data_IF_078020145367
#
_entry.id   IF_078020145367
#
_cell.length_a   1.000
_cell.length_b   1.000
_cell.length_c   1.000
_cell.angle_alpha   90.00
_cell.angle_beta   90.00
_cell.angle_gamma   90.00
#
_symmetry.space_group_name_H-M   'P 1'
#
loop_
_entity.id
_entity.type
_entity.pdbx_description
1 polymer ?
#
# COMPACT_ATOMS: atom_id res chain seq x y z
N UNK A 1 16.36 10.98 -9.31
CA UNK A 1 15.75 11.78 -8.03
C UNK A 1 16.43 11.83 -6.92
N UNK A 2 17.22 11.26 -6.81
CA UNK A 2 18.12 11.68 -5.74
C UNK A 2 19.72 12.57 -5.82
N UNK A 3 19.67 12.59 -7.08
CA UNK A 3 20.91 13.48 -7.95
C UNK A 3 20.28 15.26 -7.43
N UNK A 4 18.77 14.81 -8.14
CA UNK A 4 18.04 16.24 -8.04
C UNK A 4 17.39 16.36 -7.04
N UNK A 5 17.82 16.00 -5.84
CA UNK A 5 17.46 16.33 -4.31
C UNK A 5 16.06 16.23 -4.09
N UNK A 6 15.39 15.52 -4.85
CA UNK A 6 13.86 14.46 -4.98
C UNK A 6 14.15 12.99 -4.23
N UNK A 7 13.62 13.08 -3.06
CA UNK A 7 12.65 11.61 -2.35
C UNK A 7 12.34 10.99 -3.30
N UNK A 8 12.49 9.56 -3.78
CA UNK A 8 12.22 8.44 -4.69
C UNK A 8 10.73 8.06 -4.13
N UNK A 9 9.75 8.14 -4.00
CA UNK A 9 8.73 6.76 -4.33
C UNK A 9 8.33 5.67 -4.76
N UNK A 10 9.48 4.49 -4.83
CA UNK A 10 9.54 3.19 -5.25
C UNK A 10 8.42 2.22 -5.05
N UNK A 11 7.64 2.37 -6.27
CA UNK A 11 6.59 1.98 -5.86
C UNK A 11 6.24 0.54 -7.16
N UNK A 12 6.51 -0.91 -6.68
CA UNK A 12 6.19 -2.08 -7.39
C UNK A 12 5.12 -2.67 -6.65
N UNK A 13 4.12 -2.27 -8.01
CA UNK A 13 2.50 -2.68 -7.62
C UNK A 13 2.13 -4.31 -8.40
N UNK A 14 1.97 -5.33 -7.13
CA UNK A 14 1.85 -6.19 -8.11
C UNK A 14 -0.24 -6.22 -8.21
N UNK A 15 -0.63 -6.19 -9.38
CA UNK A 15 -1.50 -6.17 -9.76
C UNK A 15 -2.89 -6.89 -9.08
N UNK A 16 -3.99 -6.91 -8.88
CA UNK A 16 -5.12 -7.45 -7.60
C UNK A 16 -5.49 -8.54 -8.95
N UNK A 17 -5.47 -8.90 -10.31
CA UNK A 17 -6.20 -9.80 -11.68
C UNK A 17 -5.80 -11.15 -11.37
N UNK A 18 -7.34 -11.39 -11.19
CA UNK A 18 -7.28 -12.80 -10.88
C UNK A 18 -7.76 -13.77 -10.01
N UNK A 19 -7.58 -15.12 -9.63
CA UNK A 19 -8.43 -15.69 -8.61
C UNK A 19 -7.41 -16.57 -7.59
N UNK A 20 -6.70 -16.11 -7.48
CA UNK A 20 -5.34 -16.31 -6.37
C UNK A 20 -5.49 -15.82 -5.16
N UNK A 21 -4.92 -17.04 -3.90
CA UNK A 21 -5.01 -16.63 -2.41
C UNK A 21 -4.19 -15.39 -1.97
N UNK A 22 -4.45 -15.19 -0.71
CA UNK A 22 -3.73 -14.20 -0.24
C UNK A 22 -2.40 -14.65 0.06
N UNK A 23 -2.29 -16.07 -0.13
CA UNK A 23 -0.35 -16.45 0.44
C UNK A 23 0.35 -17.02 -0.96
N UNK A 24 -0.28 -16.84 -2.21
CA UNK A 24 0.39 -16.44 -3.38
C UNK A 24 0.61 -15.14 -3.85
N UNK A 25 -0.07 -14.35 -3.38
CA UNK A 25 0.30 -12.52 -3.33
C UNK A 25 1.40 -12.41 -2.56
N UNK A 26 1.31 -13.04 -0.98
CA UNK A 26 2.50 -12.89 -0.67
C UNK A 26 3.80 -13.65 -0.94
N UNK A 27 3.75 -14.07 -1.34
CA UNK A 27 4.81 -14.94 -2.71
C UNK A 27 5.27 -13.92 -3.28
N UNK A 28 4.65 -13.67 -4.20
CA UNK A 28 5.26 -12.71 -5.45
C UNK A 28 5.46 -11.66 -4.47
N UNK A 29 5.01 -11.04 -3.38
CA UNK A 29 4.99 -9.87 -2.87
C UNK A 29 6.50 -9.47 -2.51
N UNK A 30 7.07 -10.86 -1.78
CA UNK A 30 8.59 -11.40 -1.27
C UNK A 30 9.27 -11.21 -2.74
N UNK A 31 8.95 -11.82 -3.88
CA UNK A 31 9.54 -12.06 -4.78
C UNK A 31 10.02 -10.55 -5.37
N UNK A 32 8.91 -9.96 -5.47
CA UNK A 32 9.54 -8.63 -5.95
C UNK A 32 10.20 -7.66 -4.99
N UNK A 33 9.60 -7.68 -3.88
CA UNK A 33 10.03 -6.80 -2.89
C UNK A 33 11.62 -7.20 -3.14
N UNK A 34 12.09 -8.16 -3.08
CA UNK A 34 13.50 -9.17 -2.49
C UNK A 34 14.56 -8.40 -3.90
N UNK A 35 13.62 -8.42 -5.07
CA UNK A 35 14.55 -8.26 -6.64
C UNK A 35 14.45 -7.07 -6.56
N UNK A 36 13.83 -6.13 -6.02
CA UNK A 36 13.74 -4.21 -5.93
C UNK A 36 14.91 -4.04 -5.37
N UNK A 37 14.74 -4.23 -3.83
CA UNK A 37 15.73 -3.98 -2.73
C UNK A 37 17.22 -4.18 -3.25
N UNK A 38 17.30 -5.52 -4.10
CA UNK A 38 18.74 -6.25 -4.92
C UNK A 38 19.03 -4.84 -5.52
N UNK A 39 18.22 -4.84 -6.99
CA UNK A 39 18.56 -3.45 -7.72
C UNK A 39 18.62 -2.15 -6.84
N UNK A 40 18.49 -1.71 -6.00
CA UNK A 40 18.25 -0.50 -5.57
C UNK A 40 19.52 -0.21 -4.51
N UNK A 41 20.54 -1.50 -4.40
CA UNK A 41 21.57 -1.70 -3.69
C UNK A 41 22.70 -2.15 -4.79
N UNK A 42 22.19 -2.18 -5.61
CA UNK A 42 23.33 -2.10 -7.15
C UNK A 42 23.50 -1.25 -7.50
N UNK A 43 22.16 0.01 -7.85
CA UNK A 43 22.68 1.32 -8.39
C UNK A 43 22.82 2.50 -6.43
N UNK A 44 23.01 1.86 -6.17
CA UNK A 44 23.85 2.62 -4.76
C UNK A 44 22.38 3.59 -4.17
N UNK A 45 21.79 3.55 -4.04
CA UNK A 45 20.37 3.86 -3.63
C UNK A 45 20.26 3.93 -2.37
N UNK A 46 20.49 5.32 -2.03
CA UNK A 46 20.38 6.19 -0.36
C UNK A 46 19.08 5.43 0.49
N UNK A 47 18.98 4.39 0.54
CA UNK A 47 17.56 3.89 1.86
C UNK A 47 16.91 4.73 2.53
N UNK A 48 17.90 5.68 3.59
CA UNK A 48 17.35 6.60 4.36
C UNK A 48 16.52 7.48 3.27
N UNK A 49 17.26 8.27 2.38
CA UNK A 49 16.63 8.78 1.88
C UNK A 49 15.47 8.95 0.45
N UNK A 50 14.63 7.54 1.04
CA UNK A 50 13.30 7.20 -0.23
C UNK A 50 12.50 6.45 0.61
N UNK A 51 11.60 6.38 -0.15
CA UNK A 51 9.91 5.63 0.72
C UNK A 51 9.40 4.75 -0.36
N UNK A 52 8.84 3.83 0.74
CA UNK A 52 8.31 2.47 -0.25
C UNK A 52 6.49 2.58 -0.41
N UNK A 53 6.25 2.42 -1.66
CA UNK A 53 4.76 2.53 -1.60
C UNK A 53 4.14 1.20 -2.45
N UNK A 54 4.43 0.16 -1.82
CA UNK A 54 3.86 -1.30 -2.36
C UNK A 54 2.54 -1.37 -2.22
N UNK A 55 1.39 -2.21 -2.97
CA UNK A 55 0.35 -2.97 -2.52
C UNK A 55 0.27 -3.85 -1.15
N UNK A 56 -0.55 -3.85 -0.37
CA UNK A 56 -1.11 -4.70 0.69
C UNK A 56 -0.94 -5.83 0.33
N UNK A 57 -0.79 -7.07 0.94
CA UNK A 57 -1.24 -8.33 0.42
C UNK A 57 -2.69 -9.00 0.48
N UNK A 58 -2.97 -9.28 -0.32
CA UNK A 58 -4.58 -9.72 -0.73
C UNK A 58 -4.79 -10.72 -1.04
N UNK A 59 -5.69 -11.39 -1.20
CA UNK A 59 -6.06 -12.31 -2.39
C UNK A 59 -6.51 -11.28 -3.49
N UNK A 60 -6.74 -11.91 -4.48
CA UNK A 60 -7.09 -11.37 -6.49
C UNK A 60 -8.63 -11.14 -6.36
N UNK A 61 -8.98 -10.35 -7.23
CA UNK A 61 -9.97 -9.57 -7.56
C UNK A 61 -11.39 -10.73 -7.31
N UNK A 62 -11.17 -11.97 -7.82
CA UNK A 62 -12.11 -13.25 -7.37
C UNK A 62 -11.59 -14.49 -6.71
N UNK A 63 -10.71 -14.25 -6.11
CA UNK A 63 -9.84 -15.19 -5.07
C UNK A 63 -10.75 -15.64 -3.95
N UNK A 64 -10.41 -16.33 -2.66
CA UNK A 64 -10.86 -16.64 -1.93
C UNK A 64 -10.53 -14.97 -0.78
N UNK A 65 -11.67 -14.63 -0.37
CA UNK A 65 -11.46 -13.46 0.58
C UNK A 65 -10.78 -13.44 1.83
N UNK A 66 -9.97 -12.73 2.12
CA UNK A 66 -9.01 -12.71 3.69
C UNK A 66 -9.72 -11.56 4.27
N UNK A 67 -9.95 -11.73 5.73
CA UNK A 67 -10.16 -10.91 6.52
C UNK A 67 -9.04 -9.85 6.95
N UNK A 68 -8.89 -8.94 7.38
CA UNK A 68 -8.37 -7.42 8.02
C UNK A 68 -6.82 -8.17 8.57
N UNK A 69 -7.19 -8.74 9.39
CA UNK A 69 -6.31 -9.06 10.65
C UNK A 69 -4.73 -10.18 9.67
N UNK A 70 -5.39 -10.98 8.66
CA UNK A 70 -4.88 -12.05 7.97
C UNK A 70 -4.06 -11.10 6.75
N UNK A 71 -5.03 -9.92 6.55
CA UNK A 71 -4.16 -8.94 5.57
C UNK A 71 -3.10 -8.38 5.93
N UNK A 72 -3.12 -7.85 7.11
CA UNK A 72 -2.40 -7.28 8.18
C UNK A 72 -0.99 -8.07 8.73
N UNK A 73 -1.13 -9.26 8.66
CA UNK A 73 -0.18 -10.62 9.25
C UNK A 73 1.00 -11.02 7.98
N UNK A 74 -0.01 -11.34 6.75
CA UNK A 74 0.62 -11.65 5.62
C UNK A 74 1.50 -10.23 5.22
N UNK A 75 0.84 -9.40 4.99
CA UNK A 75 1.56 -7.61 4.54
C UNK A 75 2.71 -7.50 5.76
N UNK A 76 2.78 -7.57 6.78
CA UNK A 76 3.94 -7.25 7.47
C UNK A 76 4.76 -8.41 7.51
N UNK A 77 4.61 -9.80 7.61
CA UNK A 77 5.49 -10.67 7.22
C UNK A 77 6.55 -10.68 6.28
N UNK A 78 5.73 -10.30 5.07
CA UNK A 78 6.33 -10.40 3.52
C UNK A 78 7.38 -8.78 3.77
N UNK A 79 6.76 -7.12 4.48
CA UNK A 79 7.58 -6.57 4.58
C UNK A 79 9.27 -6.79 5.70
N UNK A 80 8.80 -7.66 6.80
CA UNK A 80 9.54 -8.00 7.76
C UNK A 80 10.75 -8.75 6.79
N UNK A 81 9.98 -9.89 5.72
CA UNK A 81 11.08 -10.31 5.06
C UNK A 81 12.56 -9.87 4.30
N UNK A 82 12.24 -8.79 3.83
CA UNK A 82 12.83 -7.99 2.42
C UNK A 82 12.74 -6.71 2.15
N UNK A 83 12.37 -5.76 3.40
CA UNK A 83 12.24 -4.64 3.49
C UNK A 83 13.40 -4.23 4.21
N UNK A 84 14.78 -3.42 3.97
CA UNK A 84 15.64 -2.60 4.87
C UNK A 84 15.39 -2.00 6.27
N UNK A 85 15.42 -2.32 7.41
CA UNK A 85 15.49 -1.41 8.01
C UNK A 85 15.86 0.28 8.09
N UNK A 86 16.92 0.34 7.12
CA UNK A 86 16.97 1.69 6.73
C UNK A 86 15.91 2.37 6.31
N UNK A 87 15.07 1.98 5.56
CA UNK A 87 14.04 2.63 4.69
C UNK A 87 13.25 3.59 6.34
N UNK A 88 12.54 5.13 5.90
CA UNK A 88 11.94 5.70 7.17
C UNK A 88 10.36 4.93 7.32
N UNK A 89 9.92 4.70 5.94
CA UNK A 89 8.63 4.50 6.05
C UNK A 89 8.15 3.89 4.80
N UNK A 90 6.88 2.98 4.91
CA UNK A 90 5.85 2.18 3.54
C UNK A 90 4.87 3.03 3.99
N UNK A 91 4.27 3.25 2.66
CA UNK A 91 3.24 3.78 2.31
C UNK A 91 2.44 3.34 1.20
N UNK A 92 1.13 2.71 1.94
CA UNK A 92 0.74 1.75 0.98
C UNK A 92 -0.32 2.28 -0.14
N UNK A 93 -0.16 1.65 -1.49
CA UNK A 93 -1.52 2.29 -2.42
C UNK A 93 -2.67 1.59 -1.65
N UNK A 94 -3.92 2.11 -2.05
CA UNK A 94 -5.34 1.32 -1.77
C UNK A 94 -5.19 0.41 -2.88
N UNK A 95 -5.12 0.33 -4.23
CA UNK A 95 -4.61 -0.59 -5.16
C UNK A 95 -6.06 -0.79 -5.74
N UNK A 96 -6.46 -1.24 -6.69
CA UNK A 96 -7.55 -1.86 -7.45
C UNK A 96 -8.76 -2.78 -6.48
N UNK A 97 -10.17 -2.71 -6.59
CA UNK A 97 -10.83 -3.90 -5.65
C UNK A 97 -12.02 -3.73 -6.71
N UNK A 98 -12.88 -4.68 -6.59
CA UNK A 98 -14.09 -4.63 -7.52
C UNK A 98 -14.82 -3.17 -7.28
N UNK A 99 -15.54 -2.76 -8.82
CA UNK A 99 -16.32 -1.66 -8.68
C UNK A 99 -16.93 -1.48 -8.03
N UNK A 100 -17.73 -2.35 -7.27
CA UNK A 100 -18.82 -2.57 -6.59
C UNK A 100 -18.67 -2.59 -4.75
N UNK A 101 -17.14 -2.54 -4.74
CA UNK A 101 -16.70 -2.53 -3.34
C UNK A 101 -16.14 -1.05 -2.67
N UNK A 102 -16.69 -1.10 -1.68
CA UNK A 102 -15.92 0.39 -0.81
C UNK A 102 -14.39 -0.22 -0.20
N UNK A 103 -13.90 1.02 -1.10
CA UNK A 103 -12.29 0.22 -1.15
C UNK A 103 -11.77 1.50 0.08
N UNK A 104 -12.29 2.63 0.53
CA UNK A 104 -12.08 4.06 1.58
C UNK A 104 -12.21 2.96 2.83
N UNK A 105 -12.98 2.73 3.11
CA UNK A 105 -13.34 2.05 4.84
C UNK A 105 -12.38 0.74 4.65
N UNK A 106 -12.14 -0.07 3.90
CA UNK A 106 -11.58 -1.71 3.96
C UNK A 106 -9.94 -0.85 3.82
N UNK A 107 -9.16 0.48 2.94
CA UNK A 107 -7.62 0.82 2.96
C UNK A 107 -7.72 1.12 4.55
N UNK A 108 -8.33 1.90 4.73
CA UNK A 108 -8.71 2.17 6.61
C UNK A 108 -8.23 1.17 7.32
N UNK A 109 -9.42 0.48 7.50
CA UNK A 109 -9.28 -0.64 8.34
C UNK A 109 -7.81 -1.46 7.99
N UNK A 110 -7.80 -1.99 6.87
CA UNK A 110 -6.23 -2.75 6.74
C UNK A 110 -5.03 -2.02 7.46
N UNK A 111 -4.95 -0.24 6.85
CA UNK A 111 -3.64 -0.04 7.59
C UNK A 111 -3.88 0.10 8.93
N UNK A 112 -4.42 0.61 9.96
CA UNK A 112 -5.38 0.57 11.20
C UNK A 112 -4.82 -0.90 11.47
N UNK A 113 -5.51 -2.07 11.25
CA UNK A 113 -4.90 -3.56 11.97
C UNK A 113 -3.62 -3.64 11.27
N UNK A 114 -3.23 -3.27 11.24
CA UNK A 114 -1.32 -3.13 10.61
C UNK A 114 -0.33 -2.66 11.85
N UNK A 115 -0.74 -1.20 11.73
CA UNK A 115 -0.38 -0.54 12.95
C UNK A 115 -0.88 -1.26 14.53
N UNK A 116 -1.94 -1.54 14.40
CA UNK A 116 -2.28 -1.83 15.57
C UNK A 116 -1.49 -3.38 16.07
N UNK A 117 -1.65 -4.19 15.34
CA UNK A 117 -1.38 -5.56 15.57
C UNK A 117 0.32 -6.03 15.95
N UNK A 118 0.93 -4.67 14.85
CA UNK A 118 2.49 -4.89 15.19
C UNK A 118 2.87 -3.33 15.52
N UNK A 119 2.22 -3.12 16.55
CA UNK A 119 3.11 -1.70 16.66
C UNK A 119 4.31 -2.13 17.53
N UNK A 120 5.28 -1.07 17.41
CA UNK A 120 6.98 -1.61 18.11
C UNK A 120 7.52 -2.70 17.66
N UNK A 121 6.86 -3.95 16.42
CA UNK A 121 7.84 -4.61 15.89
C UNK A 121 8.31 -4.50 14.92
N UNK A 122 7.48 -3.02 14.02
CA UNK A 122 8.55 -2.84 12.60
C UNK A 122 9.42 -1.85 13.06
N UNK A 123 10.61 -2.00 12.30
CA UNK A 123 11.95 -0.69 11.98
C UNK A 123 10.89 0.42 10.75
N UNK A 124 10.03 0.38 10.70
CA UNK A 124 9.45 1.39 10.06
C UNK A 124 7.81 1.97 10.29
N UNK A 125 7.60 3.06 9.37
CA UNK A 125 6.77 3.63 9.85
C UNK A 125 5.32 3.10 8.36
N UNK A 126 4.12 2.63 8.97
CA UNK A 126 3.38 2.20 8.11
C UNK A 126 2.46 3.74 8.06
N UNK A 127 1.79 3.98 6.81
CA UNK A 127 1.21 5.34 6.18
C UNK A 127 0.35 4.82 5.05
N UNK A 128 -0.08 5.58 4.82
CA UNK A 128 -0.91 5.49 3.30
C UNK A 128 -0.58 6.76 2.23
N UNK A 129 -0.27 6.13 0.82
CA UNK A 129 -0.28 7.06 -0.98
C UNK A 129 -1.57 6.63 -1.30
N UNK A 130 -2.64 7.07 -0.99
CA UNK A 130 -3.90 6.62 -1.46
C UNK A 130 -4.53 7.83 -2.51
N UNK A 131 -4.85 6.97 -3.86
CA UNK A 131 -5.85 7.79 -4.44
C UNK A 131 -6.89 7.61 -4.23
N UNK A 132 -7.70 6.49 -5.11
CA UNK A 132 -8.92 6.22 -4.86
C UNK A 132 -9.32 6.14 -3.83
N UNK A 133 -9.22 5.42 -2.72
CA UNK A 133 -9.44 5.22 -1.23
C UNK A 133 -9.50 6.76 -0.69
N UNK A 134 -8.80 8.01 -1.04
CA UNK A 134 -9.11 9.10 -0.15
C UNK A 134 -10.18 10.28 -0.79
N UNK A 135 -10.24 10.00 -1.94
CA UNK A 135 -10.67 10.69 -3.27
C UNK A 135 -12.28 10.11 -3.55
N UNK A 136 -12.19 8.83 -3.68
CA UNK A 136 -13.99 8.79 -4.30
C UNK A 136 -15.04 9.55 -3.64
N UNK A 137 -15.26 9.28 -2.42
CA UNK A 137 -16.45 10.09 -1.71
C UNK A 137 -16.17 11.27 -2.51
N UNK A 138 -15.00 12.41 -1.98
CA UNK A 138 -15.11 13.55 -2.65
C UNK A 138 -15.47 13.89 -3.57
N UNK A 139 -15.28 13.32 -4.89
CA UNK A 139 -15.32 13.37 -6.15
C UNK A 139 -17.04 13.01 -6.45
N UNK A 140 -17.49 12.12 -6.20
CA UNK A 140 -18.81 11.86 -5.73
C UNK A 140 -19.76 12.28 -4.97
N UNK A 141 -19.54 13.33 -4.34
CA UNK A 141 -20.10 14.02 -3.59
C UNK A 141 -20.14 15.86 -4.39
N UNK A 142 -18.82 15.83 -4.91
CA UNK A 142 -18.36 17.13 -5.58
C UNK A 142 -19.72 17.31 -7.41
N UNK A 143 -19.46 16.10 -7.77
CA UNK A 143 -19.91 16.23 -9.27
C UNK A 143 -19.26 17.08 -10.14
N UNK A 144 -18.64 17.97 -10.00
CA UNK A 144 -18.22 19.26 -10.90
C UNK A 144 -18.61 20.23 -10.51
N UNK A 145 -19.96 20.53 -9.44
CA UNK A 145 -20.80 21.59 -9.59
C UNK A 145 -20.33 22.39 -8.19
N UNK A 146 -20.15 23.86 -8.20
CA UNK A 146 -19.67 24.28 -7.11
C UNK A 146 -20.23 24.90 -6.24
N UNK A 147 -21.44 24.47 -6.03
CA UNK A 147 -22.50 24.56 -4.71
C UNK A 147 -22.35 23.49 -4.02
N UNK A 148 -21.54 21.94 -4.21
CA UNK A 148 -21.24 21.08 -3.63
C UNK A 148 -19.78 20.97 -3.61
N UNK A 149 -18.98 22.80 -3.35
CA UNK A 149 -17.54 22.11 -3.03
C UNK A 149 -17.14 22.28 -1.43
N UNK A 150 -17.99 22.57 -0.49
CA UNK A 150 -18.18 22.50 0.76
C UNK A 150 -18.40 20.94 1.40
N UNK A 151 -19.59 20.47 0.77
CA UNK A 151 -19.69 19.19 1.21
C UNK A 151 -18.59 18.02 0.57
N UNK A 152 -18.20 18.58 -0.48
CA UNK A 152 -16.86 17.69 -0.97
C UNK A 152 -15.70 17.78 0.02
N UNK A 153 -15.49 18.98 0.18
CA UNK A 153 -14.59 19.49 1.12
C UNK A 153 -14.16 18.99 2.71
N UNK A 154 -15.31 18.20 3.19
CA UNK A 154 -15.65 17.56 4.28
C UNK A 154 -16.36 16.44 3.84
N UNK A 155 -16.34 15.77 3.13
CA UNK A 155 -16.25 14.45 2.60
C UNK A 155 -14.74 13.28 2.65
#
# INVERSE_FOLDING_TARGET
>A
CQSERLVPIVEPEIVPNGSHDIAYCAKMTEKVLAAQFAALALHNVYLEGAVLKPNMVKNGLTGPKADHETVATYTVQALLRTVPPAMPGIFFLSGETALDEDNEETATINLMTMNKLFKGKMPWHLSFSYGKALQKTCIVTWMGEEENKEAAQKA
#
